data_IF_276116677584
#
_entry.id   IF_276116677584
#
_cell.length_a   1.000
_cell.length_b   1.000
_cell.length_c   1.000
_cell.angle_alpha   90.00
_cell.angle_beta   90.00
_cell.angle_gamma   90.00
#
_symmetry.space_group_name_H-M   'P 1'
#
loop_
_entity.id
_entity.type
_entity.pdbx_description
1 polymer ?
#
# COMPACT_ATOMS: atom_id res chain seq x y z
N UNK A 1 26.98 35.86 -7.65
CA UNK A 1 26.19 35.62 -6.37
C UNK A 1 26.11 33.75 -6.03
N UNK A 2 26.98 34.31 -4.94
CA UNK A 2 27.22 32.49 -4.75
C UNK A 2 27.03 31.70 -3.69
N UNK A 3 25.67 30.93 -3.68
CA UNK A 3 25.12 30.02 -2.69
C UNK A 3 25.91 29.47 -1.71
N UNK A 4 26.08 30.02 -0.25
CA UNK A 4 27.21 29.17 0.68
C UNK A 4 25.68 27.93 1.44
N UNK A 5 26.88 26.87 1.05
CA UNK A 5 26.37 25.58 1.62
C UNK A 5 26.27 25.99 2.97
N UNK A 6 24.48 26.18 3.55
CA UNK A 6 24.60 25.68 4.94
C UNK A 6 24.95 24.29 5.65
N UNK A 7 26.06 24.29 6.06
CA UNK A 7 26.85 22.48 6.55
C UNK A 7 25.08 22.00 7.72
N UNK A 8 24.43 21.40 7.02
CA UNK A 8 23.43 21.10 8.26
C UNK A 8 24.49 19.59 8.74
N UNK A 9 24.97 19.51 9.51
CA UNK A 9 25.87 18.89 10.45
C UNK A 9 24.74 17.56 10.94
N UNK A 10 24.13 16.83 9.80
CA UNK A 10 23.29 15.62 10.20
C UNK A 10 24.07 14.54 11.45
N UNK A 11 24.07 15.23 12.61
CA UNK A 11 24.06 14.74 13.84
C UNK A 11 23.02 13.49 13.83
N UNK A 12 23.14 12.35 13.34
CA UNK A 12 22.60 10.90 13.22
C UNK A 12 22.41 10.54 14.71
N UNK A 13 21.68 11.24 15.44
CA UNK A 13 21.33 10.59 16.64
C UNK A 13 20.16 9.60 16.49
N UNK A 14 20.04 8.87 16.47
CA UNK A 14 19.31 7.83 16.17
C UNK A 14 18.94 7.53 17.64
N UNK A 15 17.50 8.18 17.88
CA UNK A 15 16.51 7.78 19.44
C UNK A 15 16.49 6.58 19.33
N UNK A 16 17.18 5.44 20.34
CA UNK A 16 16.87 3.89 20.15
C UNK A 16 15.15 4.09 20.96
N UNK A 17 14.60 4.39 20.38
CA UNK A 17 13.44 3.71 21.43
C UNK A 17 13.43 2.64 21.01
N UNK A 18 12.57 1.88 22.10
CA UNK A 18 12.55 0.24 22.20
C UNK A 18 11.85 -0.10 20.93
N UNK A 19 12.69 -1.07 20.39
CA UNK A 19 12.09 -1.55 18.94
C UNK A 19 11.19 -2.83 19.37
N UNK A 20 9.79 -2.20 19.15
CA UNK A 20 8.91 -3.66 18.93
C UNK A 20 9.51 -5.15 18.46
N UNK A 21 9.03 -6.21 19.66
CA UNK A 21 9.93 -7.50 19.43
C UNK A 21 9.11 -8.15 18.28
N UNK A 22 9.76 -8.84 17.36
CA UNK A 22 8.86 -9.59 16.54
C UNK A 22 7.95 -10.17 17.22
N UNK A 23 6.41 -10.26 16.34
CA UNK A 23 5.81 -11.24 17.37
C UNK A 23 4.82 -11.96 16.54
N UNK A 24 4.66 -13.60 16.27
CA UNK A 24 4.02 -14.60 15.33
C UNK A 24 2.55 -14.17 15.57
N UNK A 25 2.11 -13.78 14.06
CA UNK A 25 0.74 -13.93 13.57
C UNK A 25 0.76 -14.90 12.94
N UNK A 26 -1.10 -15.55 12.88
CA UNK A 26 -1.96 -16.49 12.06
C UNK A 26 -2.30 -15.72 10.60
N UNK A 27 -1.83 -15.86 9.20
CA UNK A 27 -2.55 -15.21 8.08
C UNK A 27 -3.60 -15.24 8.22
N UNK A 28 -4.93 -14.39 8.21
CA UNK A 28 -6.57 -14.93 8.16
C UNK A 28 -6.71 -15.60 7.07
N UNK A 29 -5.88 -15.28 5.81
CA UNK A 29 -6.66 -16.17 4.24
C UNK A 29 -6.08 -17.02 4.08
N UNK A 30 -4.94 -17.64 4.64
CA UNK A 30 -4.21 -18.95 4.79
C UNK A 30 -3.47 -19.68 5.43
N UNK A 31 -3.98 -19.33 7.08
CA UNK A 31 -3.61 -19.59 8.09
C UNK A 31 -1.78 -19.79 8.40
N UNK A 32 -1.28 -19.40 7.26
CA UNK A 32 0.22 -19.76 7.73
C UNK A 32 1.05 -18.85 8.47
N UNK A 33 1.76 -19.70 9.34
CA UNK A 33 2.29 -18.21 10.54
C UNK A 33 3.18 -17.23 9.66
N UNK A 34 3.22 -16.28 10.38
CA UNK A 34 4.04 -15.20 9.86
C UNK A 34 4.13 -14.22 11.05
N UNK A 35 5.59 -13.54 11.19
CA UNK A 35 6.43 -12.94 12.35
C UNK A 35 5.94 -11.05 11.02
N UNK A 36 5.06 -10.59 12.26
CA UNK A 36 5.44 -9.09 11.87
C UNK A 36 6.45 -8.49 12.58
N UNK A 37 7.32 -7.51 12.56
CA UNK A 37 8.21 -6.39 12.76
C UNK A 37 7.40 -5.46 13.90
N UNK A 38 6.09 -5.49 13.92
CA UNK A 38 4.89 -4.34 14.49
C UNK A 38 3.99 -5.22 15.33
N UNK A 39 3.36 -4.31 16.51
CA UNK A 39 1.80 -5.34 16.85
C UNK A 39 1.37 -4.45 15.36
N UNK A 40 0.10 -5.11 15.11
CA UNK A 40 -0.59 -4.63 14.71
C UNK A 40 -1.91 -4.14 15.34
N UNK A 41 -2.03 -2.75 14.54
CA UNK A 41 -2.93 -1.85 15.75
C UNK A 41 -4.60 -1.65 14.47
N UNK A 42 -5.66 -2.14 14.83
CA UNK A 42 -7.05 -1.82 14.57
C UNK A 42 -7.41 -3.14 14.06
N UNK A 43 -8.32 -2.78 12.93
CA UNK A 43 -9.42 -3.82 12.56
C UNK A 43 -9.10 -4.55 10.84
N UNK A 44 -7.54 -3.97 10.81
CA UNK A 44 -7.41 -4.29 9.78
C UNK A 44 -6.78 -5.97 9.73
N UNK A 45 -7.06 -6.73 8.61
CA UNK A 45 -6.65 -7.91 8.68
C UNK A 45 -5.36 -8.26 8.29
N UNK A 46 -4.61 -9.61 9.35
CA UNK A 46 -3.33 -9.78 8.80
C UNK A 46 -3.32 -10.86 8.33
N UNK A 47 -2.50 -10.06 7.08
CA UNK A 47 -1.70 -11.25 5.88
C UNK A 47 -0.32 -11.39 5.11
N UNK A 48 0.07 -12.31 5.04
CA UNK A 48 1.26 -12.85 4.56
C UNK A 48 1.22 -11.82 3.56
N UNK A 49 3.02 -12.07 3.15
CA UNK A 49 3.45 -11.04 2.18
C UNK A 49 2.56 -11.48 1.06
N UNK A 50 2.26 -12.64 0.25
CA UNK A 50 1.88 -13.22 -0.61
C UNK A 50 0.45 -13.20 -0.57
N UNK A 51 -0.20 -13.42 0.22
CA UNK A 51 -1.88 -12.67 0.08
C UNK A 51 -2.06 -11.29 0.31
N UNK A 52 -1.04 -10.25 0.79
CA UNK A 52 -1.26 -8.97 0.76
C UNK A 52 -0.29 -8.35 -0.85
N UNK A 53 -0.27 -9.09 -1.44
CA UNK A 53 0.54 -8.87 -2.93
C UNK A 53 -0.59 -9.71 -3.82
N UNK A 54 -1.11 -10.50 -3.29
CA UNK A 54 -2.34 -11.26 -4.45
C UNK A 54 -3.34 -9.74 -3.99
N UNK A 55 -3.90 -9.54 -2.97
CA UNK A 55 -5.00 -8.50 -2.52
C UNK A 55 -4.65 -7.26 -3.35
N UNK A 56 -3.49 -6.61 -3.66
CA UNK A 56 -3.36 -5.26 -3.71
C UNK A 56 -3.07 -5.38 -5.90
N UNK A 57 -2.42 -6.73 -5.65
CA UNK A 57 -2.64 -6.75 -7.72
C UNK A 57 -4.19 -6.56 -7.98
N UNK A 58 -5.56 -7.62 -7.14
CA UNK A 58 -7.12 -7.69 -7.28
C UNK A 58 -7.54 -6.41 -7.76
N UNK A 59 -6.82 -5.65 -6.44
CA UNK A 59 -7.54 -3.80 -6.18
C UNK A 59 -7.13 -3.48 -7.51
N UNK A 60 -5.55 -3.57 -7.90
CA UNK A 60 -5.47 -2.44 -8.97
C UNK A 60 -6.08 -2.82 -10.26
N UNK A 61 -6.21 -4.39 -10.88
CA UNK A 61 -6.57 -4.81 -11.67
C UNK A 61 -8.21 -4.67 -11.89
N UNK A 62 -9.10 -4.14 -10.65
CA UNK A 62 -10.35 -4.34 -10.67
C UNK A 62 -10.76 -2.40 -10.68
N UNK A 63 -9.60 -1.80 -10.39
CA UNK A 63 -9.40 -0.25 -10.33
C UNK A 63 -9.66 0.01 -11.76
N UNK A 64 -8.19 -0.70 -12.97
CA UNK A 64 -8.39 -0.54 -14.27
C UNK A 64 -9.18 -1.02 -15.13
N UNK A 65 -10.01 -2.09 -15.00
CA UNK A 65 -10.73 -2.54 -15.13
C UNK A 65 -12.17 -2.01 -14.84
N UNK A 66 -12.42 -1.20 -14.26
CA UNK A 66 -13.39 -0.03 -14.26
C UNK A 66 -13.48 1.26 -14.77
N UNK A 67 -11.90 1.85 -14.55
CA UNK A 67 -11.77 2.86 -14.96
C UNK A 67 -11.55 2.61 -16.96
N UNK A 68 -11.44 1.42 -17.29
CA UNK A 68 -11.59 0.81 -19.02
C UNK A 68 -13.31 0.78 -19.32
N UNK A 69 -14.12 0.21 -18.55
CA UNK A 69 -15.62 0.29 -18.21
C UNK A 69 -16.16 1.79 -18.31
N UNK A 70 -15.52 2.37 -17.69
CA UNK A 70 -16.08 4.03 -17.50
C UNK A 70 -15.83 4.90 -18.81
N UNK A 71 -14.25 4.34 -18.95
CA UNK A 71 -14.23 5.27 -20.59
C UNK A 71 -14.93 5.31 -21.83
N UNK A 72 -15.30 3.49 -22.01
CA UNK A 72 -16.64 2.99 -22.72
C UNK A 72 -17.46 3.06 -22.46
N UNK A 73 -18.01 3.45 -21.29
CA UNK A 73 -19.51 4.38 -21.32
C UNK A 73 -19.22 5.59 -21.64
N UNK A 74 -18.85 5.97 -21.24
CA UNK A 74 -18.64 7.74 -21.80
C UNK A 74 -18.67 7.44 -23.18
N UNK A 75 -17.98 6.76 -24.11
CA UNK A 75 -17.67 7.12 -25.05
C UNK A 75 -19.19 6.49 -25.75
N UNK A 76 -19.48 5.47 -25.52
CA UNK A 76 -21.09 5.36 -25.97
C UNK A 76 -22.16 5.95 -25.69
N UNK A 77 -22.07 6.67 -24.66
CA UNK A 77 -23.22 7.70 -24.34
C UNK A 77 -22.78 8.95 -25.13
N UNK A 78 -21.35 9.64 -25.31
CA UNK A 78 -21.32 10.37 -26.12
C UNK A 78 -22.05 9.99 -28.36
N UNK A 79 -21.55 8.61 -28.16
CA UNK A 79 -21.97 8.27 -29.74
C UNK A 79 -23.16 8.82 -29.57
N UNK A 80 -23.91 7.76 -28.85
CA UNK A 80 -25.38 7.34 -28.64
C UNK A 80 -25.92 9.41 -28.81
N UNK A 81 -25.27 10.18 -28.42
CA UNK A 81 -25.71 11.66 -27.89
C UNK A 81 -25.85 12.38 -29.15
N UNK A 82 -24.78 11.71 -30.19
CA UNK A 82 -24.61 12.05 -31.68
C UNK A 82 -25.41 11.63 -32.72
N UNK A 83 -26.67 10.67 -32.75
CA UNK A 83 -27.64 10.00 -33.45
C UNK A 83 -28.80 10.43 -32.97
#
# INVERSE_FOLDING_TARGET
>A
MGYKPHKIEMKRGRRRGKRPEPAQYLCERCGKPTVLPFIPRGTAPILCKGCLRKKKKREEQEARAAANLQARREREAAAQAMA
#
